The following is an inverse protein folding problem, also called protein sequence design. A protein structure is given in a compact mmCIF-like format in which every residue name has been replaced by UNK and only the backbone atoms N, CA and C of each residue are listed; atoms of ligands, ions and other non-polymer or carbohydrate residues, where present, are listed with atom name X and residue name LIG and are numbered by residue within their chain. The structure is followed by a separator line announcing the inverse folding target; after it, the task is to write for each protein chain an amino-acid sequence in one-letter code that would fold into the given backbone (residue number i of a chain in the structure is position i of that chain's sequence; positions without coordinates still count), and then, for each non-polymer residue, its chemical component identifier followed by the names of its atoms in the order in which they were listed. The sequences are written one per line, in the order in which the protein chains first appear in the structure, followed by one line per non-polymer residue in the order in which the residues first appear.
data_IF_098277242228
#
_entry.id   IF_098277242228
#
_cell.length_a   1.000
_cell.length_b   1.000
_cell.length_c   1.000
_cell.angle_alpha   90.00
_cell.angle_beta   90.00
_cell.angle_gamma   90.00
#
_symmetry.space_group_name_H-M   'P 1'
#
loop_
_entity.id
_entity.type
_entity.pdbx_description
1 polymer ?
#
# COMPACT_ATOMS: atom_id res chain seq x y z
N UNK A 1 -0.86 53.60 8.88
CA UNK A 1 -1.41 52.49 7.47
C UNK A 1 -0.12 51.85 6.95
N UNK A 2 -0.21 50.88 6.71
CA UNK A 2 -0.27 49.37 7.28
C UNK A 2 0.95 48.44 7.27
N UNK A 3 1.34 47.92 7.97
CA UNK A 3 1.29 46.53 8.56
C UNK A 3 2.25 45.21 7.50
N UNK A 4 3.52 45.16 7.66
CA UNK A 4 4.06 43.93 7.20
C UNK A 4 3.89 42.79 7.40
N UNK A 5 2.35 42.05 6.71
CA UNK A 5 2.19 40.61 7.40
C UNK A 5 2.19 39.76 6.24
N UNK A 6 2.53 40.49 5.15
CA UNK A 6 3.01 39.14 3.92
C UNK A 6 3.95 38.75 4.01
N UNK A 7 4.93 38.81 4.35
CA UNK A 7 6.20 38.13 4.93
C UNK A 7 6.15 36.44 5.40
N UNK A 8 5.29 36.01 6.37
CA UNK A 8 5.57 34.97 7.34
C UNK A 8 4.27 34.21 6.36
N UNK A 9 3.48 34.39 5.46
CA UNK A 9 2.09 33.98 4.70
C UNK A 9 3.18 33.35 3.31
N UNK A 10 3.93 34.29 2.81
CA UNK A 10 5.29 34.18 1.69
C UNK A 10 6.05 32.50 1.89
N UNK A 11 6.68 33.01 3.54
CA UNK A 11 7.83 31.49 3.48
C UNK A 11 6.63 30.16 3.72
N UNK A 12 5.51 30.47 4.33
CA UNK A 12 5.01 29.16 4.61
C UNK A 12 4.43 28.73 3.93
N UNK A 13 3.81 29.18 2.22
CA UNK A 13 3.65 28.78 0.89
C UNK A 13 4.97 28.29 0.82
N UNK A 14 5.87 28.68 0.55
CA UNK A 14 6.97 28.38 0.04
C UNK A 14 7.71 27.08 0.52
N UNK A 15 7.56 26.82 1.93
CA UNK A 15 7.51 26.22 2.69
C UNK A 15 7.08 24.64 2.32
N UNK A 16 5.48 25.22 1.85
CA UNK A 16 4.62 23.93 1.71
C UNK A 16 4.64 23.46 0.11
N UNK A 17 4.79 24.26 -0.78
CA UNK A 17 5.40 24.09 -1.69
C UNK A 17 6.19 22.93 -2.16
N UNK A 18 7.05 23.65 -1.55
CA UNK A 18 8.54 22.51 -1.15
C UNK A 18 8.68 21.24 -0.90
N UNK A 19 7.48 21.07 -0.21
CA UNK A 19 6.95 20.37 1.00
C UNK A 19 6.17 19.50 -0.06
N UNK A 20 5.28 19.61 -0.41
CA UNK A 20 4.43 18.59 -1.91
C UNK A 20 5.15 18.38 -3.19
N UNK A 21 6.53 19.19 -3.55
CA UNK A 21 7.02 18.98 -4.43
C UNK A 21 8.09 17.74 -4.04
N UNK A 22 8.71 17.94 -3.24
CA UNK A 22 9.49 17.03 -2.44
C UNK A 22 9.24 15.34 -2.54
N UNK A 23 7.62 15.57 -1.55
CA UNK A 23 6.46 14.29 -1.55
C UNK A 23 6.14 13.67 -3.20
N UNK A 24 6.22 14.72 -3.98
CA UNK A 24 6.00 14.20 -5.47
C UNK A 24 7.13 13.53 -5.82
N UNK A 25 8.60 14.11 -6.13
CA UNK A 25 9.87 13.61 -6.38
C UNK A 25 9.70 12.28 -5.68
N UNK A 26 9.66 12.09 -4.36
CA UNK A 26 9.95 10.72 -3.77
C UNK A 26 8.81 10.19 -4.01
N UNK A 27 7.41 9.90 -4.37
CA UNK A 27 6.41 9.50 -5.03
C UNK A 27 6.92 8.76 -6.14
N UNK A 28 7.59 9.63 -7.36
CA UNK A 28 7.87 9.29 -8.74
C UNK A 28 8.53 8.54 -8.40
N UNK A 29 10.09 9.09 -7.90
CA UNK A 29 11.33 8.02 -8.02
C UNK A 29 10.27 6.45 -7.57
N UNK A 30 10.12 6.53 -6.78
CA UNK A 30 9.61 4.91 -5.77
C UNK A 30 8.81 4.33 -6.74
N UNK A 31 7.89 4.98 -7.95
CA UNK A 31 7.65 4.36 -8.82
C UNK A 31 8.38 3.85 -9.87
N UNK A 32 9.18 5.19 -10.57
CA UNK A 32 10.00 4.52 -11.38
C UNK A 32 11.08 3.19 -10.91
N UNK A 33 11.37 3.47 -9.52
CA UNK A 33 12.35 1.68 -8.76
C UNK A 33 11.58 0.62 -8.98
N UNK A 34 10.01 0.95 -8.79
CA UNK A 34 9.59 0.00 -8.64
C UNK A 34 8.60 -0.91 -9.62
N UNK A 35 8.84 0.14 -10.85
CA UNK A 35 8.75 -0.81 -12.31
C UNK A 35 10.12 -1.25 -12.72
N UNK A 36 11.12 -0.73 -12.30
CA UNK A 36 12.65 -1.89 -12.78
C UNK A 36 12.66 -2.64 -11.75
N UNK A 37 12.32 -2.93 -10.88
CA UNK A 37 11.87 -3.96 -9.87
C UNK A 37 10.90 -4.71 -10.43
N UNK A 38 9.62 -4.28 -10.93
CA UNK A 38 8.61 -5.44 -11.46
C UNK A 38 9.28 -6.17 -13.16
N UNK A 39 9.92 -5.44 -14.10
CA UNK A 39 9.85 -5.12 -15.16
C UNK A 39 11.51 -6.71 -15.16
N UNK A 40 11.12 -7.80 -16.03
CA UNK A 40 12.09 -8.76 -15.98
C UNK A 40 12.99 -8.50 -17.33
N UNK A 41 13.31 -7.37 -18.19
CA UNK A 41 14.58 -6.73 -18.66
C UNK A 41 15.55 -6.53 -18.12
N UNK A 42 15.02 -5.97 -16.46
CA UNK A 42 16.10 -5.52 -15.97
C UNK A 42 17.41 -6.86 -15.28
N UNK A 43 18.51 -6.65 -14.76
CA UNK A 43 19.45 -7.68 -13.99
C UNK A 43 18.72 -7.94 -13.09
N UNK A 44 19.45 -9.22 -12.36
CA UNK A 44 18.88 -9.85 -11.62
C UNK A 44 18.89 -8.78 -10.11
N UNK A 45 20.33 -8.14 -10.12
CA UNK A 45 20.97 -6.94 -9.30
C UNK A 45 20.26 -6.16 -8.87
N UNK A 46 19.57 -5.36 -10.42
CA UNK A 46 18.95 -4.53 -10.63
C UNK A 46 17.48 -4.10 -9.99
N UNK A 47 16.98 -5.85 -10.18
CA UNK A 47 16.22 -5.61 -9.56
C UNK A 47 15.20 -5.85 -8.31
N UNK A 48 16.18 -6.56 -7.61
CA UNK A 48 16.80 -6.54 -6.08
C UNK A 48 16.90 -5.22 -5.59
N UNK A 49 17.88 -4.51 -5.67
CA UNK A 49 17.70 -3.45 -5.56
C UNK A 49 16.82 -2.51 -5.30
N UNK A 50 16.22 -2.18 -6.77
CA UNK A 50 15.17 -1.37 -6.93
C UNK A 50 13.69 -2.19 -6.02
N UNK A 51 13.23 -2.89 -6.12
CA UNK A 51 12.77 -4.04 -4.94
C UNK A 51 12.80 -3.37 -3.40
N UNK A 52 14.03 -3.26 -2.99
CA UNK A 52 14.37 -3.34 -1.76
C UNK A 52 13.79 -1.33 -1.61
N UNK A 53 14.49 -0.52 -2.27
CA UNK A 53 14.94 0.72 -2.60
C UNK A 53 13.32 1.40 -2.41
N UNK A 54 12.35 0.64 -3.49
CA UNK A 54 10.76 0.67 -3.49
C UNK A 54 10.48 0.88 -2.54
N UNK A 55 10.29 -0.12 -1.80
CA UNK A 55 9.74 -0.98 -0.24
C UNK A 55 10.32 0.26 0.70
N UNK A 56 12.02 0.74 0.81
CA UNK A 56 12.56 1.40 1.57
C UNK A 56 11.88 3.19 1.81
N UNK A 57 11.84 3.57 0.40
CA UNK A 57 10.74 4.79 0.15
C UNK A 57 9.82 4.74 0.32
N UNK A 58 8.41 3.90 -0.47
CA UNK A 58 7.50 3.83 0.49
C UNK A 58 7.49 3.93 1.74
N UNK A 59 8.25 2.83 2.62
CA UNK A 59 7.83 3.20 4.35
C UNK A 59 8.22 4.27 4.83
N UNK A 60 9.41 4.77 4.04
CA UNK A 60 9.44 6.40 5.05
C UNK A 60 8.75 7.60 4.27
N UNK A 61 8.46 7.84 3.31
CA UNK A 61 7.19 8.39 2.67
C UNK A 61 6.27 8.67 3.30
N UNK A 62 5.66 7.22 3.87
CA UNK A 62 4.01 6.92 4.09
C UNK A 62 4.63 7.20 5.94
N UNK A 63 5.59 6.49 6.69
CA UNK A 63 6.02 6.85 7.63
C UNK A 63 5.83 8.34 7.87
N UNK A 64 6.38 9.29 7.22
CA UNK A 64 6.78 10.60 7.41
C UNK A 64 4.96 11.46 7.48
N UNK A 65 4.59 11.03 6.52
CA UNK A 65 3.29 11.70 5.93
C UNK A 65 2.58 11.41 7.85
N UNK A 66 2.59 9.86 8.26
CA UNK A 66 1.79 10.07 9.91
C UNK A 66 2.22 10.42 10.90
N UNK A 67 3.97 10.71 10.56
CA UNK A 67 4.51 11.53 11.65
C UNK A 67 4.21 12.93 11.61
N UNK A 68 3.91 13.43 10.18
CA UNK A 68 3.80 14.54 10.17
C UNK A 68 2.61 15.16 10.29
N UNK A 69 1.21 13.97 9.77
CA UNK A 69 -0.29 14.61 10.29
C UNK A 69 -0.61 14.24 11.86
N UNK A 70 0.23 13.50 12.70
CA UNK A 70 -0.66 12.80 13.66
C UNK A 70 0.90 12.88 15.17
N UNK A 71 1.60 13.22 14.38
CA UNK A 71 3.13 13.92 15.88
C UNK A 71 3.71 12.68 16.56
N UNK A 72 4.02 13.13 17.83
CA UNK A 72 4.96 12.04 18.96
C UNK A 72 3.33 11.98 19.52
N UNK A 73 3.35 10.27 20.30
CA UNK A 73 2.20 10.24 21.26
C UNK A 73 2.94 10.99 22.57
N UNK A 74 2.32 11.46 23.50
CA UNK A 74 2.60 12.50 24.84
C UNK A 74 3.60 11.15 25.60
N UNK A 75 4.38 11.23 25.65
CA UNK A 75 5.29 10.25 26.87
C UNK A 75 4.64 10.59 28.14
N UNK A 76 3.96 9.51 28.30
CA UNK A 76 4.14 9.52 29.85
C UNK A 76 2.51 8.91 30.53
N UNK A 77 1.59 8.90 29.14
CA UNK A 77 0.03 8.14 29.30
C UNK A 77 -0.14 6.90 28.66
N UNK A 78 -0.26 5.71 29.05
CA UNK A 78 -0.43 4.39 28.35
C UNK A 78 -1.54 4.94 27.36
N UNK A 79 -2.85 5.56 28.01
CA UNK A 79 -3.86 5.37 27.78
C UNK A 79 -3.95 6.57 26.41
N UNK A 80 -3.01 7.45 26.15
CA UNK A 80 -2.88 8.28 25.24
C UNK A 80 -2.25 7.79 24.45
N UNK A 81 -0.80 6.78 24.58
CA UNK A 81 -0.72 6.35 23.49
C UNK A 81 -1.55 4.86 22.93
N UNK A 82 -2.23 4.57 24.15
CA UNK A 82 -3.29 3.45 23.06
C UNK A 82 -4.15 4.60 22.00
N UNK A 83 -5.13 5.79 22.27
CA UNK A 83 -5.79 6.45 21.25
C UNK A 83 -5.09 6.70 20.76
N UNK A 84 -3.71 7.67 20.80
CA UNK A 84 -2.48 7.83 19.25
C UNK A 84 -2.82 6.80 18.50
N UNK A 85 -2.27 5.60 19.14
CA UNK A 85 -2.58 4.41 17.94
C UNK A 85 -3.76 3.60 17.03
N UNK A 86 -4.87 3.97 17.90
CA UNK A 86 -5.91 4.10 17.40
C UNK A 86 -6.64 4.95 15.99
N UNK A 87 -5.62 6.09 16.51
CA UNK A 87 -6.27 7.06 15.29
C UNK A 87 -5.27 6.82 14.19
N UNK A 88 -4.23 6.34 14.46
CA UNK A 88 -3.01 5.54 13.56
C UNK A 88 -3.51 5.23 12.60
N UNK A 89 -3.47 3.36 12.91
CA UNK A 89 -4.36 2.53 12.51
C UNK A 89 -5.54 2.94 11.55
N UNK A 90 -6.11 3.79 12.03
CA UNK A 90 -7.17 4.59 11.21
C UNK A 90 -6.91 5.26 9.62
N UNK A 91 -5.35 5.90 9.96
CA UNK A 91 -4.63 6.76 8.77
C UNK A 91 -5.06 5.91 7.52
N UNK A 92 -5.66 6.47 6.64
CA UNK A 92 -5.31 5.58 4.88
C UNK A 92 -3.45 5.61 4.31
N UNK A 93 -2.77 5.98 5.50
CA UNK A 93 -1.14 5.91 4.92
C UNK A 93 -0.91 4.63 5.83
N UNK A 94 -1.41 4.24 7.41
CA UNK A 94 -1.16 3.21 7.49
C UNK A 94 -0.77 2.18 7.52
N UNK A 95 -1.95 1.76 6.04
CA UNK A 95 -2.00 0.42 5.81
C UNK A 95 -0.67 0.05 4.78
N UNK A 96 0.00 1.23 3.39
CA UNK A 96 1.01 1.10 2.86
C UNK A 96 2.19 1.24 3.76
N UNK A 97 2.17 1.58 4.73
CA UNK A 97 3.53 1.60 5.70
C UNK A 97 3.57 0.20 6.25
N UNK A 98 2.71 0.23 6.97
CA UNK A 98 2.87 -1.43 7.75
C UNK A 98 3.39 -2.44 6.69
N UNK A 99 2.58 -2.39 5.29
CA UNK A 99 3.04 -3.19 4.03
C UNK A 99 4.37 -3.15 4.05
N UNK A 100 5.25 -2.10 3.47
CA UNK A 100 6.14 -2.19 2.88
C UNK A 100 7.14 -2.18 4.17
N UNK A 101 7.20 -2.23 5.67
CA UNK A 101 7.53 -2.54 6.39
C UNK A 101 8.19 -4.25 6.78
N UNK A 102 6.93 -4.46 6.28
CA UNK A 102 7.20 -5.89 6.65
C UNK A 102 7.66 -6.81 5.76
N UNK A 103 7.72 -5.87 5.05
CA UNK A 103 8.68 -6.63 3.15
C UNK A 103 9.81 -6.26 3.16
N UNK A 104 10.24 -4.95 3.96
CA UNK A 104 11.32 -4.51 3.95
C UNK A 104 12.48 -5.31 4.96
N UNK A 105 11.86 -5.65 6.00
CA UNK A 105 12.58 -6.70 6.86
C UNK A 105 12.64 -7.77 6.59
N UNK A 106 12.12 -8.58 5.47
CA UNK A 106 11.28 -9.73 5.10
C UNK A 106 12.98 -10.25 3.98
N UNK A 107 13.23 -11.75 4.25
CA UNK A 107 14.37 -12.06 2.88
C UNK A 107 13.34 -12.48 2.18
N UNK A 108 12.38 -12.64 1.96
CA UNK A 108 10.95 -13.13 1.21
C UNK A 108 10.75 -12.41 -0.06
N UNK A 109 11.85 -12.24 -1.26
CA UNK A 109 11.39 -12.13 -2.72
C UNK A 109 10.26 -12.09 -3.53
N UNK A 110 9.08 -11.31 -3.30
CA UNK A 110 7.71 -12.01 -3.91
C UNK A 110 7.69 -10.75 -5.00
N UNK A 111 8.06 -10.80 -6.23
CA UNK A 111 7.41 -9.53 -7.23
C UNK A 111 6.59 -9.49 -7.21
N UNK A 112 5.20 -9.95 -6.95
CA UNK A 112 3.85 -9.22 -6.69
C UNK A 112 3.84 -8.44 -5.44
N UNK A 113 4.54 -8.14 -4.28
CA UNK A 113 4.68 -7.22 -3.42
C UNK A 113 4.71 -6.26 -4.17
N UNK A 114 4.98 -5.98 -5.37
CA UNK A 114 5.36 -4.50 -6.29
C UNK A 114 3.84 -3.77 -6.61
N UNK A 115 3.07 -4.51 -6.71
CA UNK A 115 2.04 -4.29 -7.48
C UNK A 115 0.63 -3.68 -7.02
N UNK A 116 0.07 -3.39 -5.52
CA UNK A 116 0.26 -2.92 -5.14
C UNK A 116 0.94 -1.44 -4.50
N UNK A 117 2.17 -1.26 -4.33
CA UNK A 117 3.13 -0.31 -4.08
C UNK A 117 3.37 0.90 -5.28
N UNK A 118 3.40 0.05 -6.66
CA UNK A 118 3.31 0.82 -8.28
C UNK A 118 1.95 1.23 -8.17
N UNK A 119 0.65 1.12 -7.75
CA UNK A 119 -0.50 1.33 -7.90
C UNK A 119 -0.30 2.57 -7.31
N UNK A 120 -0.28 2.35 -5.76
CA UNK A 120 -0.49 3.79 -4.78
C UNK A 120 0.54 5.03 -5.37
N UNK A 121 1.68 4.50 -5.94
CA UNK A 121 2.64 5.59 -6.31
C UNK A 121 1.92 6.41 -7.64
N UNK A 122 1.47 5.28 -8.78
CA UNK A 122 1.02 6.09 -10.08
C UNK A 122 -0.30 6.75 -9.29
N UNK A 123 -0.98 6.54 -8.39
CA UNK A 123 -2.42 7.24 -8.02
C UNK A 123 -1.37 8.87 -7.51
N UNK A 124 -0.46 8.89 -6.76
CA UNK A 124 -0.13 9.93 -6.47
C UNK A 124 0.58 10.69 -7.20
N UNK A 125 1.02 10.23 -8.41
CA UNK A 125 1.67 10.75 -9.27
C UNK A 125 0.94 11.38 -10.22
N UNK A 126 -0.39 10.57 -10.83
CA UNK A 126 -1.33 11.16 -11.58
C UNK A 126 -2.04 12.33 -11.15
N UNK A 127 -2.55 12.41 -9.72
CA UNK A 127 -3.08 13.43 -8.93
C UNK A 127 -2.21 15.20 -8.97
N UNK A 128 -1.07 14.37 -9.05
CA UNK A 128 -0.29 15.71 -8.79
C UNK A 128 0.00 16.17 -9.99
N UNK A 129 0.37 15.42 -11.02
CA UNK A 129 1.01 15.80 -12.28
C UNK A 129 -0.73 16.62 -13.27
N UNK A 130 -1.63 16.19 -12.60
CA UNK A 130 -3.08 16.66 -13.31
C UNK A 130 -3.31 18.19 -12.84
N UNK A 131 -2.67 18.12 -11.23
CA UNK A 131 -3.15 19.58 -10.42
C UNK A 131 -1.75 20.72 -11.14
N UNK A 132 -0.54 20.40 -11.78
CA UNK A 132 0.49 20.91 -11.98
C UNK A 132 0.88 21.46 -13.45
N UNK A 133 0.57 20.49 -14.42
CA UNK A 133 1.12 19.87 -15.23
C UNK A 133 0.10 19.88 -16.45
N UNK A 134 -0.99 20.55 -16.52
CA UNK A 134 -2.04 20.70 -17.57
C UNK A 134 -1.48 21.32 -18.89
N UNK A 135 -1.01 22.17 -18.39
CA UNK A 135 -0.08 23.40 -19.88
C UNK A 135 0.89 22.74 -20.57
N UNK A 136 1.49 21.58 -20.09
CA UNK A 136 3.00 20.95 -20.41
C UNK A 136 2.12 20.28 -22.62
N UNK A 137 3.48 20.51 -22.71
CA UNK A 137 2.94 19.86 -24.18
C UNK A 137 3.38 18.17 -24.22
N UNK A 138 4.42 17.58 -23.44
CA UNK A 138 4.74 16.16 -22.71
C UNK A 138 3.80 15.66 -22.15
N UNK A 139 3.18 16.78 -21.62
CA UNK A 139 2.26 15.45 -20.61
C UNK A 139 0.92 15.15 -21.05
N UNK A 140 0.76 15.74 -22.04
CA UNK A 140 -0.67 15.79 -22.82
C UNK A 140 -0.20 14.63 -23.87
N UNK A 141 0.75 14.74 -24.52
CA UNK A 141 1.44 13.58 -25.21
C UNK A 141 1.22 12.31 -24.94
N UNK A 142 1.39 11.92 -23.89
CA UNK A 142 2.17 10.66 -23.53
C UNK A 142 1.37 10.27 -21.60
N UNK A 143 0.85 11.11 -21.07
CA UNK A 143 0.70 10.94 -19.61
C UNK A 143 -1.03 11.31 -19.19
N UNK A 144 -1.18 12.17 -19.85
CA UNK A 144 -2.66 12.73 -19.80
C UNK A 144 -3.73 11.45 -20.01
N UNK A 145 -3.49 10.41 -20.95
CA UNK A 145 -4.52 9.22 -21.10
C UNK A 145 -4.58 8.14 -19.94
N UNK A 146 -3.60 8.29 -19.55
CA UNK A 146 -2.82 7.01 -18.19
C UNK A 146 -3.56 7.76 -17.16
N UNK A 147 -2.89 9.29 -16.73
CA UNK A 147 -3.98 10.19 -15.52
C UNK A 147 -5.28 10.19 -15.89
N UNK A 148 -5.49 10.22 -16.72
CA UNK A 148 -7.39 10.24 -16.97
C UNK A 148 -8.02 9.08 -16.61
N UNK A 149 -7.51 8.04 -17.06
CA UNK A 149 -7.68 6.21 -17.05
C UNK A 149 -7.47 6.25 -15.91
N UNK A 150 -6.82 6.62 -14.79
CA UNK A 150 -6.44 5.90 -13.67
C UNK A 150 -7.58 7.09 -12.44
N UNK A 151 -7.91 8.01 -12.81
CA UNK A 151 -8.61 8.89 -12.52
C UNK A 151 -10.18 7.91 -12.58
N UNK A 152 -10.58 7.77 -13.45
CA UNK A 152 -11.62 7.33 -14.10
C UNK A 152 -12.00 6.01 -13.71
N UNK A 153 -11.16 5.24 -13.30
CA UNK A 153 -10.72 3.60 -13.20
C UNK A 153 -10.61 3.62 -11.45
N UNK A 154 -10.56 4.25 -10.49
CA UNK A 154 -10.11 4.28 -9.23
C UNK A 154 -10.73 3.04 -8.67
N UNK A 155 -11.58 2.84 -8.94
CA UNK A 155 -12.80 1.82 -8.34
C UNK A 155 -11.58 0.30 -9.00
N UNK A 156 -12.03 0.25 -10.29
CA UNK A 156 -10.89 -1.25 -10.59
C UNK A 156 -9.35 -0.95 -10.22
N UNK A 157 -7.99 0.08 -9.84
CA UNK A 157 -7.64 0.23 -9.41
C UNK A 157 -7.34 -0.55 -8.14
N UNK A 158 -7.94 -0.05 -7.11
CA UNK A 158 -8.37 -0.88 -5.60
C UNK A 158 -8.64 -2.35 -5.86
N UNK A 159 -9.88 -2.68 -6.68
CA UNK A 159 -9.77 -3.69 -6.78
C UNK A 159 -8.12 -4.80 -7.42
N UNK A 160 -7.75 -4.06 -8.14
CA UNK A 160 -6.40 -5.07 -8.39
C UNK A 160 -5.13 -5.03 -7.00
N UNK A 161 -5.18 -4.26 -6.72
CA UNK A 161 -4.49 -3.77 -5.41
C UNK A 161 -5.28 -5.01 -4.50
N UNK A 162 -6.26 -4.92 -3.96
CA UNK A 162 -7.03 -5.72 -3.10
C UNK A 162 -6.97 -7.71 -3.80
N UNK A 163 -7.03 -7.75 -4.67
CA UNK A 163 -6.32 -8.99 -5.78
C UNK A 163 -4.87 -9.68 -5.56
N UNK A 164 -4.31 -8.48 -5.77
CA UNK A 164 -2.66 -8.59 -5.76
C UNK A 164 -2.08 -8.98 -4.09
N UNK A 165 -3.28 -8.14 -2.99
CA UNK A 165 -2.74 -8.44 -1.57
C UNK A 165 -3.32 -10.03 -1.13
N UNK A 166 -4.41 -10.55 -1.44
CA UNK A 166 -4.97 -11.66 -1.19
C UNK A 166 -4.11 -13.10 -1.88
N UNK A 167 -3.64 -12.65 -3.33
CA UNK A 167 -2.85 -13.57 -3.65
C UNK A 167 -1.75 -13.75 -3.45
N UNK A 168 -0.88 -12.54 -2.68
CA UNK A 168 -0.04 -12.83 -2.25
C UNK A 168 0.06 -13.10 -0.68
N UNK A 169 -0.76 -13.51 -0.01
CA UNK A 169 -1.38 -14.35 0.91
C UNK A 169 -1.65 -15.32 1.27
N UNK A 170 -2.02 -15.82 -0.12
CA UNK A 170 -2.39 -17.48 -0.99
C UNK A 170 -0.68 -17.93 -1.10
N UNK A 171 -0.01 -16.86 -1.71
CA UNK A 171 1.53 -17.23 -2.14
C UNK A 171 2.74 -17.39 -1.00
N UNK A 172 1.96 -16.84 0.44
CA UNK A 172 2.93 -16.78 1.40
C UNK A 172 2.66 -18.04 2.06
N UNK A 173 1.31 -18.40 2.17
CA UNK A 173 0.86 -19.78 2.93
C UNK A 173 1.68 -21.18 2.08
N UNK A 174 1.52 -20.67 0.43
CA UNK A 174 2.52 -21.88 -0.42
C UNK A 174 3.84 -21.95 -0.01
N UNK A 175 4.38 -20.43 0.30
CA UNK A 175 5.75 -20.58 0.41
C UNK A 175 6.60 -21.04 1.62
N UNK A 176 5.52 -21.67 2.45
CA UNK A 176 5.66 -22.15 3.85
C UNK A 176 6.23 -24.05 3.53
N UNK A 177 5.49 -24.30 2.96
CA UNK A 177 5.88 -26.17 1.79
C UNK A 177 7.44 -25.12 1.35
N UNK A 178 8.06 -24.11 1.03
CA UNK A 178 9.16 -24.43 0.32
C UNK A 178 10.60 -24.26 1.23
N UNK A 179 11.42 -24.01 0.59
CA UNK A 179 12.53 -23.91 1.70
C UNK A 179 12.99 -22.11 2.07
N UNK A 180 12.12 -21.67 1.26
CA UNK A 180 12.46 -20.27 1.96
C UNK A 180 10.82 -19.92 2.64
N UNK A 181 10.83 -21.25 3.89
CA UNK A 181 9.82 -20.86 4.77
C UNK A 181 10.19 -19.60 5.66
N UNK A 182 9.10 -18.96 6.10
CA UNK A 182 8.80 -17.75 6.95
C UNK A 182 7.70 -17.53 7.77
N UNK A 183 7.38 -18.56 8.85
CA UNK A 183 6.62 -18.88 9.29
C UNK A 183 5.64 -17.09 9.70
N UNK A 184 6.81 -16.50 10.53
CA UNK A 184 6.29 -15.59 11.44
C UNK A 184 5.88 -14.14 10.09
N UNK A 185 6.42 -14.48 9.20
CA UNK A 185 6.00 -13.18 8.13
C UNK A 185 4.73 -13.10 7.32
N UNK A 186 4.65 -14.69 7.10
CA UNK A 186 3.21 -15.37 7.20
C UNK A 186 2.00 -14.82 7.94
N UNK A 187 2.12 -15.16 9.32
CA UNK A 187 1.46 -14.74 10.46
C UNK A 187 1.14 -13.35 10.06
N UNK A 188 1.95 -12.18 10.62
CA UNK A 188 1.92 -11.01 10.29
C UNK A 188 1.17 -10.41 9.05
N UNK A 189 1.87 -11.28 7.89
CA UNK A 189 0.97 -10.51 6.60
C UNK A 189 -0.54 -10.97 6.72
N UNK A 190 -1.05 -12.58 7.31
CA UNK A 190 -2.48 -13.23 7.75
C UNK A 190 -2.90 -11.67 8.35
N UNK A 191 -2.06 -11.05 9.60
CA UNK A 191 -2.64 -10.48 10.67
C UNK A 191 -3.14 -8.84 9.55
N UNK A 192 -1.83 -8.43 9.30
CA UNK A 192 -2.33 -7.54 8.20
C UNK A 192 -3.56 -7.69 7.23
N UNK A 193 -4.12 -8.42 6.71
CA UNK A 193 -4.78 -8.40 5.68
C UNK A 193 -6.00 -8.95 6.66
N UNK A 194 -5.76 -9.08 7.60
CA UNK A 194 -7.33 -8.92 8.69
C UNK A 194 -7.83 -7.70 8.81
N UNK A 195 -6.58 -6.84 9.63
CA UNK A 195 -6.74 -5.59 9.37
C UNK A 195 -7.44 -5.18 8.20
N UNK A 196 -6.77 -5.15 6.83
CA UNK A 196 -7.39 -4.35 5.73
C UNK A 196 -8.91 -4.61 5.60
N UNK A 197 -9.47 -6.23 5.98
CA UNK A 197 -10.61 -6.70 5.75
C UNK A 197 -11.74 -5.74 6.57
N UNK A 198 -11.40 -5.38 7.94
CA UNK A 198 -11.96 -4.31 8.88
C UNK A 198 -11.93 -3.19 8.66
N UNK A 199 -10.51 -2.28 8.15
CA UNK A 199 -10.51 -1.48 7.54
C UNK A 199 -11.65 -0.83 6.30
N UNK A 200 -11.79 0.92 7.29
CA UNK A 200 -12.61 1.46 6.11
C UNK A 200 -12.76 1.88 4.47
N UNK A 201 -11.40 2.13 4.58
CA UNK A 201 -10.66 2.16 3.40
C UNK A 201 -10.47 1.01 2.40
N UNK A 202 -10.07 -0.09 2.99
CA UNK A 202 -10.05 -1.10 1.91
C UNK A 202 -11.15 -2.78 2.41
N UNK A 203 -12.01 -2.51 3.19
CA UNK A 203 -12.75 -3.46 3.54
C UNK A 203 -14.06 -4.16 2.44
N UNK A 204 -14.08 -2.47 1.76
CA UNK A 204 -15.35 -3.22 0.85
C UNK A 204 -14.85 -3.59 -0.49
N UNK A 205 -13.40 -3.39 -0.62
CA UNK A 205 -13.00 -4.25 -1.89
C UNK A 205 -12.33 -5.37 -1.51
N UNK A 206 -11.53 -5.94 0.04
CA UNK A 206 -11.56 -7.15 -0.07
C UNK A 206 -12.79 -7.97 0.57
N UNK A 207 -14.06 -7.63 0.85
CA UNK A 207 -14.90 -7.89 1.30
C UNK A 207 -15.74 -9.07 0.09
N UNK A 208 -15.66 -7.77 -1.32
CA UNK A 208 -16.09 -8.05 -2.26
C UNK A 208 -15.01 -9.78 -3.06
N UNK A 209 -13.72 -9.61 -2.72
CA UNK A 209 -13.50 -10.42 -3.40
C UNK A 209 -13.08 -11.62 -2.67
N UNK A 210 -13.08 -11.71 -1.36
CA UNK A 210 -13.08 -12.95 -0.21
C UNK A 210 -14.81 -13.38 -0.40
N UNK A 211 -15.90 -12.83 -1.06
CA UNK A 211 -17.25 -13.46 -1.77
C UNK A 211 -16.92 -13.79 -2.82
N UNK A 212 -16.23 -13.32 -3.58
CA UNK A 212 -16.01 -14.43 -5.04
C UNK A 212 -15.32 -15.30 -4.77
N UNK A 213 -14.59 -15.23 -3.80
CA UNK A 213 -13.65 -16.68 -3.79
C UNK A 213 -14.62 -17.92 -3.31
N UNK A 214 -15.06 -17.18 -2.31
CA UNK A 214 -15.72 -17.82 -1.25
C UNK A 214 -16.87 -18.90 -2.28
N UNK A 215 -17.64 -17.92 -3.36
CA UNK A 215 -19.13 -18.28 -3.86
C UNK A 215 -17.97 -19.14 -5.01
N UNK A 216 -16.86 -19.52 -5.55
CA UNK A 216 -15.78 -20.08 -6.35
C UNK A 216 -15.44 -21.35 -5.62
N UNK A 217 -15.10 -21.25 -4.72
CA UNK A 217 -14.16 -22.52 -3.84
C UNK A 217 -15.62 -23.40 -3.19
N UNK A 218 -16.41 -23.13 -2.58
CA UNK A 218 -17.20 -23.44 -1.59
C UNK A 218 -17.96 -24.77 -2.54
N UNK A 219 -18.66 -24.86 -3.42
CA UNK A 219 -18.99 -25.37 -4.31
C UNK A 219 -17.68 -27.02 -4.54
N UNK A 220 -16.74 -26.51 -5.15
CA UNK A 220 -15.50 -27.26 -5.08
C UNK A 220 -14.76 -28.00 -3.30
N UNK A 221 -15.43 -27.55 -2.55
CA UNK A 221 -14.62 -27.85 -1.24
C UNK A 221 -15.67 -28.77 -1.05
N UNK A 222 -16.61 -28.89 -0.96
CA UNK A 222 -18.44 -29.65 -0.32
C UNK A 222 -18.17 -31.11 -1.73
N UNK A 223 -17.53 -30.78 -2.89
CA UNK A 223 -18.31 -31.78 -3.68
C UNK A 223 -16.29 -32.65 -3.69
N UNK A 224 -15.12 -32.40 -3.27
CA UNK A 224 -14.04 -33.29 -3.59
C UNK A 224 -12.94 -33.08 -2.54
N UNK A 225 -13.43 -32.51 -1.15
CA UNK A 225 -12.50 -32.86 -0.51
C UNK A 225 -13.32 -32.13 1.52
N UNK A 226 -14.47 -32.97 1.88
CA UNK A 226 -14.96 -32.82 2.75
C UNK A 226 -14.40 -32.60 4.28
N UNK A 227 -13.25 -33.29 3.87
CA UNK A 227 -12.22 -33.76 5.24
C UNK A 227 -11.87 -32.28 5.44
N UNK A 228 -11.55 -31.21 4.72
CA UNK A 228 -10.87 -29.92 4.81
C UNK A 228 -12.09 -29.01 5.51
N UNK A 229 -13.60 -29.33 5.24
CA UNK A 229 -14.40 -28.27 5.87
C UNK A 229 -14.34 -28.01 7.57
N UNK A 230 -13.74 -28.84 8.46
CA UNK A 230 -13.40 -28.41 10.13
C UNK A 230 -12.45 -27.53 9.98
N UNK A 231 -11.35 -28.02 9.61
CA UNK A 231 -10.23 -26.81 9.46
C UNK A 231 -10.28 -25.69 8.87
N UNK A 232 -11.18 -25.39 7.76
CA UNK A 232 -11.76 -23.97 6.98
C UNK A 232 -12.75 -23.68 7.56
N UNK A 233 -13.62 -24.38 8.38
CA UNK A 233 -14.31 -23.56 8.94
C UNK A 233 -13.82 -23.05 10.59
N UNK A 234 -12.51 -23.22 10.86
CA UNK A 234 -11.77 -23.01 12.21
C UNK A 234 -10.85 -21.83 11.76
N UNK A 235 -10.43 -21.75 10.40
CA UNK A 235 -9.79 -20.76 9.93
C UNK A 235 -11.00 -19.56 9.43
N UNK A 236 -12.09 -19.48 9.25
CA UNK A 236 -13.01 -18.71 8.92
C UNK A 236 -13.50 -17.81 10.03
N UNK A 237 -13.85 -18.61 11.24
CA UNK A 237 -13.90 -18.32 12.50
C UNK A 237 -12.96 -17.18 13.62
N UNK A 238 -11.85 -18.01 12.88
CA UNK A 238 -10.49 -16.78 13.64
C UNK A 238 -10.55 -15.59 12.52
N UNK A 239 -10.75 -15.57 10.80
CA UNK A 239 -10.49 -14.60 10.14
C UNK A 239 -12.07 -13.35 10.32
N UNK A 240 -12.97 -13.98 10.64
CA UNK A 240 -14.17 -12.61 11.01
C UNK A 240 -14.14 -12.43 12.34
N UNK A 241 -13.25 -13.09 13.39
CA UNK A 241 -14.00 -12.57 14.56
C UNK A 241 -12.42 -11.32 15.01
#
# INVERSE_FOLDING_TARGET
VGADSAGPAQSRLSLQLDQRSLHFSVNAWVLIVALIGIIPLATRQLQLKGYRLSLLGTTCTTGYAIFALYGLPRVGNTQAVQAWCHHVTSSKDFIPFMYCLMFVTSKLHLKLVLVPVICWALEHVARFLRRHFTNSSLYRAYLEPLCTWVEANTTAVNFLIANAEILLGFLMILSLFSKQRNAMQTFMYWQLLKLMYHSPFTAGYHRAIWLKIGRTANPYISSYTPFLHDPINAGMRWWFR
#
